data_IF_223551255707
#
_entry.id   IF_223551255707
#
_cell.length_a   1.000
_cell.length_b   1.000
_cell.length_c   1.000
_cell.angle_alpha   90.00
_cell.angle_beta   90.00
_cell.angle_gamma   90.00
#
_symmetry.space_group_name_H-M   'P 1'
#
loop_
_entity.id
_entity.type
_entity.pdbx_description
1 polymer ?
#
# COMPACT_ATOMS: atom_id res chain seq x y z
N UNK A 1 15.35 -6.36 8.25
CA UNK A 1 14.84 -6.93 7.28
C UNK A 1 13.51 -7.47 7.29
N UNK A 2 12.56 -6.28 8.15
CA UNK A 2 11.45 -6.34 8.74
C UNK A 2 10.43 -6.07 7.64
N UNK A 3 10.59 -5.50 6.82
CA UNK A 3 9.95 -4.91 5.21
C UNK A 3 9.96 -5.85 4.52
N UNK A 4 9.16 -6.09 3.21
CA UNK A 4 8.91 -6.43 2.12
C UNK A 4 8.93 -5.30 1.15
N UNK A 5 8.71 -4.79 -0.46
CA UNK A 5 8.60 -4.28 -1.42
C UNK A 5 7.04 -4.72 -1.84
N UNK A 6 5.84 -4.47 -1.65
CA UNK A 6 4.75 -5.03 -2.04
C UNK A 6 3.85 -4.25 -3.67
N UNK A 7 5.02 -3.15 -4.14
CA UNK A 7 4.63 -2.46 -5.03
C UNK A 7 6.05 -1.65 -5.36
N UNK A 8 5.46 -1.50 -7.04
CA UNK A 8 6.61 -0.62 -7.56
C UNK A 8 6.06 0.00 -8.81
N UNK A 9 6.58 1.09 -9.23
CA UNK A 9 5.82 1.56 -10.22
C UNK A 9 6.75 1.34 -11.39
N UNK A 10 6.31 1.82 -12.92
CA UNK A 10 6.54 1.33 -14.32
C UNK A 10 8.30 1.82 -14.61
N UNK A 11 8.57 2.76 -14.08
CA UNK A 11 9.73 3.53 -13.63
C UNK A 11 11.12 2.23 -12.50
N UNK A 12 10.24 1.48 -11.52
CA UNK A 12 10.80 0.44 -10.73
C UNK A 12 10.83 1.49 -9.23
N UNK A 13 10.61 2.63 -9.06
CA UNK A 13 10.18 3.15 -8.19
C UNK A 13 9.62 2.18 -6.47
N UNK A 14 9.72 2.12 -5.32
CA UNK A 14 8.98 1.61 -4.37
C UNK A 14 7.79 2.03 -3.78
N UNK A 15 6.36 1.74 -4.03
CA UNK A 15 5.53 2.33 -4.00
C UNK A 15 4.84 2.03 -2.99
N UNK A 16 5.08 0.64 -2.58
CA UNK A 16 4.53 -0.07 -0.70
C UNK A 16 5.42 -0.93 -0.65
N UNK A 17 5.27 -0.55 1.03
CA UNK A 17 5.79 -1.85 1.77
C UNK A 17 4.91 -2.27 2.25
N UNK A 18 5.31 -3.95 2.61
CA UNK A 18 4.54 -3.83 4.13
C UNK A 18 5.68 -4.74 4.78
N UNK A 19 5.26 -4.87 6.23
CA UNK A 19 5.96 -5.91 7.04
C UNK A 19 5.70 -7.14 7.26
N UNK A 20 6.77 -7.72 7.11
CA UNK A 20 6.70 -8.98 7.38
C UNK A 20 5.52 -9.77 8.25
N UNK A 21 5.84 -9.28 9.38
CA UNK A 21 4.52 -10.23 10.38
C UNK A 21 4.10 -9.37 11.19
N UNK A 22 3.95 -7.57 11.00
CA UNK A 22 2.85 -7.34 11.81
C UNK A 22 2.03 -6.56 10.39
N UNK A 23 0.36 -6.13 10.69
CA UNK A 23 -0.27 -6.07 10.03
C UNK A 23 -0.34 -4.41 10.00
N UNK A 24 1.06 -4.15 8.73
CA UNK A 24 1.49 -2.67 8.65
C UNK A 24 1.66 -2.90 7.34
N UNK A 25 1.27 -1.90 6.45
CA UNK A 25 1.29 -1.80 4.87
C UNK A 25 1.33 -0.16 5.00
N UNK A 26 2.75 0.54 3.98
CA UNK A 26 2.95 1.49 3.66
C UNK A 26 3.01 1.87 2.59
N UNK A 27 2.15 3.06 2.40
CA UNK A 27 2.21 3.43 0.26
C UNK A 27 2.94 4.99 0.62
N UNK A 28 3.19 4.89 -0.61
CA UNK A 28 3.68 6.70 -1.20
C UNK A 28 3.02 7.52 -1.44
N UNK A 29 1.78 6.90 -2.13
CA UNK A 29 1.21 7.51 -2.71
C UNK A 29 -0.53 7.53 -1.22
N UNK A 30 -1.46 8.60 -2.04
CA UNK A 30 -2.42 9.24 -0.74
C UNK A 30 -3.67 8.32 -1.26
N UNK A 31 -4.02 7.27 -0.94
CA UNK A 31 -5.24 6.78 -0.86
C UNK A 31 -6.77 7.26 -0.15
N UNK A 32 -6.83 8.10 0.19
CA UNK A 32 -7.18 9.30 0.44
C UNK A 32 -7.48 10.13 -0.05
N UNK A 33 -7.28 10.48 -1.55
CA UNK A 33 -7.17 11.74 -2.17
C UNK A 33 -8.38 10.93 -3.72
N UNK A 34 -9.47 12.05 -4.11
CA UNK A 34 -10.31 12.09 -4.87
C UNK A 34 -9.90 11.67 -6.26
N UNK A 35 -8.27 12.19 -6.33
CA UNK A 35 -7.66 11.67 -7.27
C UNK A 35 -6.92 10.65 -7.27
N UNK A 36 -7.64 9.61 -6.41
CA UNK A 36 -7.22 7.67 -6.70
C UNK A 36 -8.36 7.19 -6.50
N UNK A 37 -9.23 6.70 -7.84
CA UNK A 37 -9.48 5.81 -7.86
C UNK A 37 -10.30 4.49 -7.04
N UNK A 38 -9.04 3.94 -7.03
CA UNK A 38 -9.45 2.74 -6.22
C UNK A 38 -8.59 3.10 -4.76
N UNK A 39 -8.85 4.34 -3.93
CA UNK A 39 -8.26 4.72 -2.97
C UNK A 39 -9.29 4.11 -1.65
N UNK A 40 -10.94 4.39 -1.98
CA UNK A 40 -11.91 3.56 -1.20
C UNK A 40 -11.51 2.11 -0.88
N UNK A 41 -11.48 1.38 -1.95
CA UNK A 41 -11.04 -0.32 -2.05
C UNK A 41 -10.21 -0.40 -1.75
N UNK A 42 -8.69 -0.35 -1.34
CA UNK A 42 -7.49 -0.23 -0.63
C UNK A 42 -7.24 0.06 0.75
N UNK A 43 -8.54 1.34 1.34
CA UNK A 43 -8.93 1.25 2.64
C UNK A 43 -9.49 -0.04 2.88
N UNK A 44 -10.82 -0.56 2.26
CA UNK A 44 -11.68 -1.46 2.61
C UNK A 44 -10.76 -3.00 2.54
N UNK A 45 -9.79 -3.15 1.59
CA UNK A 45 -8.92 -4.46 2.47
C UNK A 45 -7.96 -4.03 3.20
N UNK A 46 -7.26 -2.70 3.57
CA UNK A 46 -6.72 -2.67 5.00
C UNK A 46 -7.07 -3.30 6.35
N UNK A 47 -8.52 -2.38 6.12
CA UNK A 47 -9.58 -2.87 7.16
C UNK A 47 -10.08 -4.08 7.57
N UNK A 48 -9.63 -4.61 6.42
CA UNK A 48 -10.56 -6.09 6.22
C UNK A 48 -9.29 -7.12 6.53
N UNK A 49 -8.56 -6.80 6.66
CA UNK A 49 -6.91 -7.33 6.90
C UNK A 49 -6.33 -8.32 6.62
N UNK A 50 -6.78 -7.91 4.56
CA UNK A 50 -6.19 -9.01 3.17
C UNK A 50 -5.03 -8.20 2.60
#
# INVERSE_FOLDING_TARGET
DELEVSATCDEGEVMAVRHRELPIDGVQFHPESVLTPLGPELAQNFLAGR
#
